data_IF_698771131898
#
_entry.id   IF_698771131898
#
_cell.length_a   1.000
_cell.length_b   1.000
_cell.length_c   1.000
_cell.angle_alpha   90.00
_cell.angle_beta   90.00
_cell.angle_gamma   90.00
#
_symmetry.space_group_name_H-M   'P 1'
#
loop_
_entity.id
_entity.type
_entity.pdbx_description
1 polymer ?
#
# COMPACT_ATOMS: atom_id res chain seq x y z
N UNK A 1 4.69 -4.26 -4.78
CA UNK A 1 5.18 -3.46 -3.69
C UNK A 1 6.04 -2.11 -4.22
N UNK A 2 6.48 -1.41 -3.92
CA UNK A 2 7.01 -0.19 -4.28
C UNK A 2 8.18 0.19 -2.69
N UNK A 3 9.05 0.86 -2.80
CA UNK A 3 9.35 1.83 -2.31
C UNK A 3 8.85 3.31 -2.97
N UNK A 4 8.01 4.10 -2.42
CA UNK A 4 7.68 5.18 -2.85
C UNK A 4 8.08 6.51 -1.97
N UNK A 5 8.51 8.19 -2.51
CA UNK A 5 8.74 8.72 -1.69
C UNK A 5 7.05 9.63 -1.80
N UNK A 6 6.64 9.63 -0.65
CA UNK A 6 4.91 10.35 -0.03
C UNK A 6 5.25 11.72 0.36
N UNK A 7 6.46 12.33 0.46
CA UNK A 7 6.22 13.60 0.71
C UNK A 7 6.20 14.60 -0.39
N UNK A 8 5.61 15.85 0.24
CA UNK A 8 5.47 16.08 1.61
C UNK A 8 3.82 16.11 1.64
N UNK A 9 3.39 15.78 3.27
CA UNK A 9 2.34 15.49 3.55
C UNK A 9 1.56 15.99 5.05
N UNK A 10 0.58 16.21 5.33
CA UNK A 10 0.02 16.90 6.44
C UNK A 10 -0.52 15.53 7.57
N UNK A 11 -0.05 16.17 8.58
CA UNK A 11 -1.17 15.23 9.87
C UNK A 11 -0.53 14.10 9.45
N UNK A 12 -1.72 12.93 9.90
CA UNK A 12 -1.27 11.67 10.35
C UNK A 12 -1.23 11.31 8.93
N UNK A 13 -1.01 11.56 7.70
CA UNK A 13 -0.59 11.14 6.30
C UNK A 13 0.57 10.64 6.72
N UNK A 14 0.76 9.47 5.85
CA UNK A 14 2.14 8.73 5.92
C UNK A 14 2.71 9.64 4.94
N UNK A 15 3.93 9.87 5.55
CA UNK A 15 4.97 10.67 4.66
C UNK A 15 6.54 9.90 4.43
N UNK A 16 7.49 10.90 3.99
CA UNK A 16 8.75 10.15 3.98
C UNK A 16 9.08 9.22 2.71
N UNK A 17 10.20 8.19 2.54
CA UNK A 17 10.09 6.63 1.82
C UNK A 17 9.85 5.94 2.46
N UNK A 18 8.70 5.25 1.87
CA UNK A 18 8.19 4.38 2.72
C UNK A 18 7.56 3.35 1.18
N UNK A 19 7.42 2.08 2.00
CA UNK A 19 6.56 0.96 0.85
C UNK A 19 5.31 1.32 0.70
N UNK A 20 4.88 0.84 -0.18
CA UNK A 20 3.37 0.63 -0.92
C UNK A 20 3.02 -0.31 -1.38
N UNK A 21 1.58 -0.39 -1.63
CA UNK A 21 1.27 -1.45 -2.72
C UNK A 21 0.17 -1.01 -3.86
N UNK A 22 0.77 -1.24 -4.66
CA UNK A 22 -0.13 -0.70 -6.12
C UNK A 22 -1.16 -1.49 -6.23
N UNK A 23 -2.53 -0.93 -6.22
CA UNK A 23 -3.93 -1.08 -6.09
C UNK A 23 -4.47 -0.61 -7.66
N UNK A 24 -3.36 -0.03 -8.52
CA UNK A 24 -4.36 0.11 -9.83
C UNK A 24 -3.99 -0.87 -10.96
N UNK A 25 -5.20 -1.22 -12.08
CA UNK A 25 -5.18 -2.77 -12.61
C UNK A 25 -3.65 -3.17 -13.44
N UNK A 26 -3.55 -3.89 -14.50
CA UNK A 26 -2.07 -4.02 -14.99
C UNK A 26 -2.27 -2.77 -16.22
N UNK A 27 -3.63 -2.70 -16.66
CA UNK A 27 -3.59 -1.89 -17.89
C UNK A 27 -3.20 -0.12 -17.65
N UNK A 28 -3.86 0.36 -16.27
CA UNK A 28 -3.18 1.59 -15.90
C UNK A 28 -2.15 1.80 -15.26
N UNK A 29 -1.37 0.77 -14.58
CA UNK A 29 0.40 0.70 -14.51
C UNK A 29 1.01 0.66 -15.83
N UNK A 30 0.33 0.34 -16.87
CA UNK A 30 1.38 0.12 -18.12
C UNK A 30 1.16 1.69 -18.76
N UNK A 31 0.04 1.95 -18.48
CA UNK A 31 -0.38 3.35 -19.34
C UNK A 31 0.16 4.61 -18.85
N UNK A 32 -0.43 4.58 -17.58
CA UNK A 32 -0.88 5.90 -16.90
C UNK A 32 1.05 6.50 -16.49
N UNK A 33 1.23 7.88 -16.20
CA UNK A 33 2.00 8.31 -15.95
C UNK A 33 2.03 8.27 -14.33
N UNK A 34 0.62 7.65 -13.54
CA UNK A 34 0.73 7.80 -12.36
C UNK A 34 -0.02 6.20 -11.86
N UNK A 35 0.06 6.18 -10.45
CA UNK A 35 -0.27 4.74 -10.20
C UNK A 35 -1.17 5.23 -8.74
N UNK A 36 -2.13 4.44 -8.81
CA UNK A 36 -2.84 4.61 -7.31
C UNK A 36 -1.99 3.23 -6.00
N UNK A 37 -1.72 3.78 -5.29
CA UNK A 37 -1.22 3.03 -3.91
C UNK A 37 -1.72 3.24 -2.85
N UNK A 38 -1.70 2.24 -1.89
CA UNK A 38 -1.91 2.25 -0.20
C UNK A 38 -0.72 2.24 -0.06
N UNK A 39 -0.69 3.31 1.51
CA UNK A 39 0.72 3.41 2.08
C UNK A 39 0.69 2.01 3.17
N UNK A 40 1.91 1.62 3.33
CA UNK A 40 2.35 0.62 4.15
C UNK A 40 2.82 0.80 5.43
N UNK A 41 2.85 0.63 6.57
CA UNK A 41 3.43 0.97 7.59
C UNK A 41 4.08 -0.18 8.90
N UNK A 42 4.94 -0.02 9.16
CA UNK A 42 5.54 -0.96 9.92
C UNK A 42 5.42 -1.12 11.66
N UNK A 43 4.56 0.24 11.84
CA UNK A 43 3.71 0.49 13.29
C UNK A 43 2.52 -0.79 13.32
N UNK A 44 3.03 -1.85 14.00
CA UNK A 44 1.77 -2.81 13.80
C UNK A 44 1.06 -2.97 15.21
N UNK A 45 1.56 -1.29 16.37
CA UNK A 45 1.29 -1.46 17.53
C UNK A 45 -0.32 0.20 17.62
N UNK A 46 -0.52 -0.16 16.03
CA UNK A 46 -1.72 1.02 16.31
C UNK A 46 -2.96 0.47 15.87
N UNK A 47 -4.38 1.03 16.39
CA UNK A 47 -5.56 0.78 16.68
C UNK A 47 -5.80 -0.14 15.11
N UNK A 48 -6.20 -1.32 15.23
CA UNK A 48 -6.81 -1.75 13.47
C UNK A 48 -8.11 -1.22 13.44
N UNK A 49 -8.16 -0.93 12.33
CA UNK A 49 -9.03 -1.21 11.70
C UNK A 49 -9.72 -1.83 10.40
N UNK A 50 -11.01 -1.81 9.91
CA UNK A 50 -11.55 -3.09 9.17
C UNK A 50 -10.38 -2.72 7.53
N UNK A 51 -10.01 -1.29 7.53
CA UNK A 51 -8.99 -0.93 6.04
C UNK A 51 -7.52 -1.44 6.84
N UNK A 52 -7.62 -1.90 7.45
CA UNK A 52 -6.16 -2.46 7.70
C UNK A 52 -5.40 -3.54 7.60
N UNK A 53 -4.26 -4.27 6.66
CA UNK A 53 -4.34 -5.57 6.21
C UNK A 53 -2.79 -5.77 7.06
N UNK A 54 -3.02 -6.71 7.70
CA UNK A 54 -1.55 -7.09 8.22
C UNK A 54 -1.05 -8.28 7.21
N UNK A 55 0.48 -7.68 7.40
CA UNK A 55 1.47 -8.11 6.00
C UNK A 55 2.71 -9.24 6.89
N UNK A 56 2.59 -10.25 7.66
CA UNK A 56 3.96 -10.92 8.15
C UNK A 56 5.07 -10.84 7.69
N UNK A 57 6.52 -10.97 8.49
CA UNK A 57 7.54 -10.91 8.10
C UNK A 57 7.66 -11.98 7.20
N UNK A 58 6.93 -13.06 7.03
CA UNK A 58 7.38 -13.44 5.51
C UNK A 58 7.35 -13.22 4.30
N UNK A 59 6.36 -11.87 4.39
CA UNK A 59 6.07 -11.34 3.10
C UNK A 59 7.23 -10.75 2.32
N UNK A 60 7.10 -11.22 0.95
CA UNK A 60 8.04 -11.23 0.03
C UNK A 60 8.59 -9.59 -0.04
N UNK A 61 10.01 -9.84 -0.21
CA UNK A 61 10.62 -8.00 0.50
C UNK A 61 10.16 -7.55 1.70
N UNK A 62 9.68 -7.62 2.27
CA UNK A 62 9.44 -6.56 3.25
C UNK A 62 10.45 -7.08 4.53
N UNK A 63 10.85 -6.21 5.18
CA UNK A 63 12.20 -6.59 6.75
C UNK A 63 11.48 -6.89 7.83
N UNK A 64 10.07 -6.55 8.05
CA UNK A 64 9.93 -6.53 9.58
C UNK A 64 8.18 -6.94 9.02
N UNK A 65 7.54 -7.22 10.32
CA UNK A 65 5.80 -6.83 9.92
C UNK A 65 5.22 -5.85 9.48
N UNK A 66 4.22 -5.54 9.06
CA UNK A 66 3.58 -4.36 8.09
C UNK A 66 2.21 -4.15 8.22
N UNK A 67 1.71 -3.03 8.31
CA UNK A 67 -0.19 -2.89 8.01
C UNK A 67 -0.31 -2.39 6.55
N UNK A 68 -1.08 -2.77 5.67
CA UNK A 68 -1.56 -1.89 4.72
C UNK A 68 -2.98 -1.33 5.23
N UNK A 69 -2.36 0.02 4.92
CA UNK A 69 -3.89 1.15 5.15
C UNK A 69 -4.07 1.42 4.19
N UNK A 70 -5.65 0.86 3.98
CA UNK A 70 -6.07 0.87 2.81
C UNK A 70 -6.98 2.07 2.86
N UNK A 71 -7.35 2.92 3.85
CA UNK A 71 -7.88 4.45 4.26
C UNK A 71 -6.86 5.46 3.61
N UNK A 72 -5.69 4.88 3.50
CA UNK A 72 -4.32 5.92 2.92
C UNK A 72 -4.29 5.58 1.53
N UNK A 73 -5.13 5.89 0.83
CA UNK A 73 -5.15 5.40 -0.86
C UNK A 73 -5.01 6.98 -0.80
N UNK A 74 -3.85 7.14 -2.17
CA UNK A 74 -3.33 8.28 -3.22
C UNK A 74 -2.84 8.05 -4.53
N UNK A 75 -3.12 8.66 -5.57
CA UNK A 75 -2.57 8.72 -6.71
C UNK A 75 -1.46 9.59 -6.76
N UNK A 76 -0.20 9.13 -7.21
CA UNK A 76 1.32 9.53 -7.34
C UNK A 76 1.42 8.96 -8.71
N UNK A 77 2.52 10.15 -9.01
CA UNK A 77 3.79 10.13 -10.32
C UNK A 77 4.08 9.10 -10.30
N UNK A 78 4.55 8.25 -11.11
CA UNK A 78 5.49 7.33 -11.54
C UNK A 78 6.76 7.22 -11.22
N UNK A 79 7.17 9.34 -11.20
CA UNK A 79 8.65 9.11 -10.66
C UNK A 79 8.67 9.05 -8.88
N UNK A 80 7.98 9.09 -8.29
CA UNK A 80 8.06 8.72 -6.74
C UNK A 80 8.37 7.41 -6.43
N UNK A 81 8.36 6.50 -6.80
CA UNK A 81 8.63 4.93 -7.13
C UNK A 81 9.84 5.07 -7.54
N UNK A 82 10.38 4.56 -5.95
CA UNK A 82 11.96 3.51 -5.61
C UNK A 82 12.42 2.62 -6.20
N UNK A 83 12.64 1.29 -5.47
CA UNK A 83 12.93 0.57 -5.96
C UNK A 83 11.76 -0.55 -5.37
N UNK A 84 11.75 -1.39 -6.23
CA UNK A 84 10.59 -2.38 -5.85
C UNK A 84 11.30 -3.65 -4.75
N UNK A 85 9.59 -4.16 -4.11
CA UNK A 85 10.35 -4.70 -3.04
C UNK A 85 10.12 -6.08 -3.67
N UNK A 86 8.73 -6.15 -4.17
CA UNK A 86 8.65 -7.80 -4.05
C UNK A 86 6.91 -7.49 -4.76
N UNK A 87 5.85 -8.74 -5.02
CA UNK A 87 4.77 -9.05 -5.42
C UNK A 87 3.97 -9.60 -4.47
N UNK A 88 2.70 -9.29 -4.52
CA UNK A 88 1.88 -9.96 -3.49
C UNK A 88 0.61 -10.97 -4.87
N UNK A 89 0.92 -12.37 -4.30
CA UNK A 89 0.56 -13.29 -5.02
C UNK A 89 -0.24 -14.56 -4.17
N UNK A 90 -0.30 -14.20 -2.92
CA UNK A 90 -0.93 -15.13 -1.80
C UNK A 90 -2.36 -14.11 -2.01
N UNK A 91 -3.48 -15.15 -2.21
CA UNK A 91 -4.80 -15.15 -2.72
C UNK A 91 -5.55 -14.81 -1.34
N UNK A 92 -5.16 -15.54 -0.29
CA UNK A 92 -6.00 -14.61 0.88
C UNK A 92 -5.41 -13.61 1.74
N UNK A 93 -4.14 -12.81 1.09
CA UNK A 93 -4.00 -11.36 0.72
C UNK A 93 -4.74 -10.79 0.03
N UNK A 94 -4.66 -10.78 -1.45
CA UNK A 94 -5.26 -9.86 -1.97
C UNK A 94 -6.52 -10.14 -1.70
N UNK A 95 -7.73 -11.04 -1.35
CA UNK A 95 -9.28 -10.89 -1.24
C UNK A 95 -9.16 -10.38 0.21
N UNK A 96 -8.23 -10.09 1.35
CA UNK A 96 -8.60 -9.08 2.27
C UNK A 96 -8.23 -7.73 2.00
N UNK A 97 -7.41 -7.23 0.99
CA UNK A 97 -7.14 -6.15 0.53
C UNK A 97 -8.22 -5.78 -0.43
N UNK A 98 -8.99 -6.63 -1.36
CA UNK A 98 -10.11 -6.36 -1.80
C UNK A 98 -11.51 -6.42 -0.74
N UNK A 99 -11.50 -6.50 0.06
CA UNK A 99 -12.79 -6.55 1.13
C UNK A 99 -12.48 -5.44 1.81
N UNK A 100 -11.37 -4.87 2.11
CA UNK A 100 -10.75 -3.60 2.87
C UNK A 100 -11.13 -2.12 2.38
N UNK A 101 -10.67 -2.67 1.11
CA UNK A 101 -10.83 -1.39 -0.38
C UNK A 101 -12.31 -1.15 -0.01
N UNK A 102 -13.10 -2.13 0.08
CA UNK A 102 -14.25 -2.11 -0.37
C UNK A 102 -15.55 -1.26 0.62
N UNK A 103 -14.42 -1.66 2.31
CA UNK A 103 -15.19 -1.07 2.96
C UNK A 103 -14.01 0.31 3.65
N UNK A 104 -13.61 0.76 2.69
CA UNK A 104 -12.80 1.92 2.63
C UNK A 104 -13.80 2.73 1.69
N UNK A 105 -13.86 2.22 0.88
CA UNK A 105 -14.93 3.28 -0.61
C UNK A 105 -16.49 3.12 -0.06
N UNK A 106 -16.86 2.52 1.19
CA UNK A 106 -18.32 2.18 1.26
C UNK A 106 -19.14 1.57 0.17
N UNK A 107 -18.53 0.53 -0.44
CA UNK A 107 -18.95 -0.11 -1.10
C UNK A 107 -19.85 -1.57 -0.37
#
# INVERSE_FOLDING_TARGET
MFYADLSPVIGSEQGGIRPVLIIQNDLGNKYSPTVIAAAITSQTNKAKLPTHIELGENTQGLKSNSVVLTEQIRTIDKSRLKEKIGHIDDMTIINKVNDALGVSFGL
#
